data_IF_816980152725
#
_entry.id   IF_816980152725
#
_cell.length_a   1.000
_cell.length_b   1.000
_cell.length_c   1.000
_cell.angle_alpha   90.00
_cell.angle_beta   90.00
_cell.angle_gamma   90.00
#
_symmetry.space_group_name_H-M   'P 1'
#
loop_
_entity.id
_entity.type
_entity.pdbx_description
1 polymer ?
#
# COMPACT_ATOMS: atom_id res chain seq x y z
N UNK A 1 -65.22 30.75 19.27
CA UNK A 1 -64.79 32.24 19.62
C UNK A 1 -63.66 32.84 18.61
N UNK A 2 -64.37 33.85 18.56
CA UNK A 2 -64.29 34.78 17.05
C UNK A 2 -62.98 35.92 18.09
N UNK A 3 -62.14 35.98 18.07
CA UNK A 3 -61.27 36.69 19.07
C UNK A 3 -61.02 38.23 17.55
N UNK A 4 -62.02 38.67 17.78
CA UNK A 4 -61.91 39.88 16.81
C UNK A 4 -60.94 41.20 17.41
N UNK A 5 -60.21 40.85 16.73
CA UNK A 5 -59.06 42.52 16.84
C UNK A 5 -59.74 43.98 16.41
N UNK A 6 -60.00 44.56 18.00
CA UNK A 6 -60.85 45.86 17.21
C UNK A 6 -59.29 47.16 17.21
N UNK A 7 -59.26 47.77 16.33
CA UNK A 7 -58.71 48.55 16.17
C UNK A 7 -59.01 50.20 16.21
N UNK A 8 -59.28 51.21 16.73
CA UNK A 8 -59.27 52.55 17.64
C UNK A 8 -60.19 52.93 16.36
N UNK A 9 -60.90 53.75 17.31
CA UNK A 9 -62.36 54.54 16.69
C UNK A 9 -62.10 56.39 16.17
N UNK A 10 -61.06 56.41 15.67
CA UNK A 10 -60.26 57.28 15.01
C UNK A 10 -59.57 57.19 13.31
N UNK A 11 -60.60 57.77 12.46
CA UNK A 11 -59.91 57.00 10.83
C UNK A 11 -58.33 57.48 10.22
N UNK A 12 -57.80 58.17 11.44
CA UNK A 12 -56.51 58.57 11.18
C UNK A 12 -55.34 57.98 12.01
N UNK A 13 -55.66 56.86 12.58
CA UNK A 13 -54.67 56.17 13.40
C UNK A 13 -54.04 55.33 12.51
N UNK A 14 -52.69 55.32 12.30
CA UNK A 14 -52.02 54.05 11.32
C UNK A 14 -51.25 53.46 12.62
N UNK A 15 -51.86 51.52 12.01
CA UNK A 15 -51.18 50.58 12.61
C UNK A 15 -49.85 50.36 12.12
N UNK A 16 -48.63 50.62 12.42
CA UNK A 16 -47.53 50.14 11.47
C UNK A 16 -46.98 49.12 12.69
N UNK A 17 -46.78 47.58 12.28
CA UNK A 17 -46.26 46.44 12.70
C UNK A 17 -44.86 46.51 12.40
N UNK A 18 -43.83 46.87 12.77
CA UNK A 18 -42.60 47.10 12.39
C UNK A 18 -41.94 45.88 12.87
N UNK A 19 -41.35 45.15 11.64
CA UNK A 19 -40.90 43.82 11.07
C UNK A 19 -39.71 43.99 11.00
N UNK A 20 -38.92 44.90 12.08
CA UNK A 20 -37.62 45.37 12.26
C UNK A 20 -36.30 44.13 11.54
N UNK A 21 -36.69 42.66 11.60
CA UNK A 21 -35.82 42.54 10.66
C UNK A 21 -36.23 40.67 10.07
N UNK A 22 -37.19 40.75 8.75
CA UNK A 22 -37.62 39.21 8.27
C UNK A 22 -36.36 39.06 6.89
N UNK A 23 -34.92 39.17 7.32
CA UNK A 23 -34.03 38.94 5.98
C UNK A 23 -34.06 37.53 6.61
N UNK A 24 -34.03 36.94 4.96
CA UNK A 24 -32.87 35.30 5.34
C UNK A 24 -32.33 34.87 6.41
N UNK A 25 -31.35 36.01 6.97
CA UNK A 25 -30.26 35.95 8.25
C UNK A 25 -31.10 35.88 9.35
N UNK A 26 -31.87 37.03 9.68
CA UNK A 26 -32.97 37.19 11.32
C UNK A 26 -33.81 36.05 11.00
N UNK A 27 -34.54 35.89 10.37
CA UNK A 27 -35.48 34.06 10.63
C UNK A 27 -34.70 32.72 10.70
N UNK A 28 -33.09 33.25 10.31
CA UNK A 28 -32.26 32.17 9.97
C UNK A 28 -31.95 31.54 10.80
N UNK A 29 -31.42 32.64 12.21
CA UNK A 29 -30.22 32.72 13.63
C UNK A 29 -29.04 32.21 13.02
N UNK A 30 -28.08 32.83 13.88
CA UNK A 30 -26.55 32.92 13.45
C UNK A 30 -26.25 31.47 13.77
N UNK A 31 -26.13 30.84 12.33
CA UNK A 31 -25.67 29.49 12.14
C UNK A 31 -23.98 29.07 12.49
N UNK A 32 -24.20 29.06 13.67
CA UNK A 32 -22.47 28.37 13.53
C UNK A 32 -22.40 26.99 13.02
N UNK A 33 -21.61 27.11 11.89
CA UNK A 33 -21.06 25.88 11.13
C UNK A 33 -20.59 24.89 12.11
N UNK A 34 -21.33 23.97 12.25
CA UNK A 34 -21.05 22.50 13.31
C UNK A 34 -19.92 21.54 12.59
N UNK A 35 -18.79 21.87 12.44
CA UNK A 35 -17.44 21.55 12.59
C UNK A 35 -17.32 20.15 12.98
N UNK A 36 -17.41 19.19 12.61
CA UNK A 36 -17.26 17.56 13.01
C UNK A 36 -16.55 17.33 11.68
N UNK A 37 -15.44 17.32 12.57
CA UNK A 37 -13.85 16.30 11.61
C UNK A 37 -14.36 14.76 11.93
N UNK A 38 -14.27 13.98 11.41
CA UNK A 38 -14.46 12.58 11.40
C UNK A 38 -13.08 12.13 11.80
N UNK A 39 -13.50 11.01 13.36
CA UNK A 39 -12.01 10.05 13.57
C UNK A 39 -11.32 9.57 12.12
N UNK A 40 -9.90 9.49 12.49
CA UNK A 40 -9.26 8.98 11.43
C UNK A 40 -9.03 7.61 10.95
N UNK A 41 -9.96 6.81 11.87
CA UNK A 41 -10.18 5.27 12.06
C UNK A 41 -10.88 4.68 11.19
N UNK A 42 -12.15 5.47 10.34
CA UNK A 42 -13.07 4.38 10.18
C UNK A 42 -12.70 3.96 8.61
N UNK A 43 -11.60 4.78 7.98
CA UNK A 43 -11.10 4.06 6.66
C UNK A 43 -9.92 3.94 6.79
N UNK A 44 -9.57 3.17 5.71
CA UNK A 44 -7.71 2.57 6.13
C UNK A 44 -7.72 1.95 5.10
N UNK A 45 -6.33 2.14 4.42
CA UNK A 45 -5.86 1.69 3.32
C UNK A 45 -4.82 0.42 3.42
N UNK A 46 -5.20 -0.15 2.49
CA UNK A 46 -4.06 -1.36 2.57
C UNK A 46 -3.22 -2.16 1.29
N UNK A 47 -2.05 -2.17 1.18
CA UNK A 47 -1.56 -2.78 0.25
C UNK A 47 -0.51 -3.99 0.48
N UNK A 48 -1.47 -5.12 -0.34
CA UNK A 48 -0.83 -6.47 0.13
C UNK A 48 0.29 -6.99 -1.05
N UNK A 49 1.55 -7.02 -0.80
CA UNK A 49 2.37 -7.81 -1.30
C UNK A 49 2.51 -9.31 -2.11
N UNK A 50 3.37 -9.02 -3.25
CA UNK A 50 3.37 -10.44 -3.90
C UNK A 50 3.97 -11.23 -2.77
N UNK A 51 4.71 -12.68 -3.31
CA UNK A 51 5.46 -13.50 -2.34
C UNK A 51 7.13 -12.62 -2.83
N UNK A 52 7.66 -12.65 -2.14
CA UNK A 52 8.66 -12.36 -1.66
C UNK A 52 9.76 -13.06 -2.43
N UNK A 53 10.88 -12.92 -3.35
CA UNK A 53 11.77 -13.24 -3.56
C UNK A 53 13.13 -13.67 -2.49
N UNK A 54 12.70 -13.88 -1.81
CA UNK A 54 14.09 -13.91 -0.49
C UNK A 54 14.62 -15.00 -0.52
N UNK A 55 13.90 -16.37 -1.24
CA UNK A 55 14.55 -17.55 -1.42
C UNK A 55 15.88 -17.50 -2.33
N UNK A 56 17.26 -17.55 -2.04
CA UNK A 56 18.43 -17.77 -3.08
C UNK A 56 19.39 -18.94 -2.66
N UNK A 57 20.18 -19.03 -3.65
CA UNK A 57 21.28 -19.95 -3.74
C UNK A 57 22.51 -19.58 -4.75
N UNK A 58 23.65 -19.11 -4.24
CA UNK A 58 24.53 -18.29 -5.26
C UNK A 58 25.62 -19.16 -5.12
N UNK A 59 26.51 -19.46 -6.68
CA UNK A 59 27.50 -19.86 -6.46
C UNK A 59 28.45 -19.38 -5.90
N UNK A 60 29.48 -19.90 -4.69
CA UNK A 60 30.85 -19.40 -4.19
C UNK A 60 31.56 -18.71 -4.97
N UNK A 61 31.96 -19.11 -6.49
CA UNK A 61 33.14 -18.69 -6.89
C UNK A 61 32.19 -18.02 -7.66
N UNK A 62 33.31 -17.48 -8.83
CA UNK A 62 32.87 -16.56 -9.81
C UNK A 62 32.19 -17.59 -11.34
N UNK A 63 31.01 -17.34 -11.70
CA UNK A 63 30.27 -18.20 -12.26
C UNK A 63 31.48 -18.29 -13.91
N UNK A 64 31.44 -19.91 -14.13
CA UNK A 64 32.13 -19.97 -15.63
C UNK A 64 31.79 -21.00 -16.27
N UNK A 65 30.70 -20.79 -17.15
CA UNK A 65 30.01 -21.75 -17.56
C UNK A 65 31.31 -22.56 -18.49
N UNK A 66 30.59 -23.95 -18.13
CA UNK A 66 31.43 -25.41 -18.72
C UNK A 66 30.50 -25.95 -19.62
N UNK A 67 31.29 -26.20 -20.62
CA UNK A 67 30.03 -27.52 -21.84
C UNK A 67 29.52 -28.56 -20.50
N UNK A 68 27.76 -28.51 -20.50
CA UNK A 68 27.36 -29.27 -19.40
C UNK A 68 25.53 -28.55 -19.56
N UNK A 69 24.96 -29.49 -18.65
CA UNK A 69 23.86 -29.16 -18.00
C UNK A 69 23.47 -29.06 -16.58
N UNK A 70 22.57 -27.82 -16.42
CA UNK A 70 22.31 -27.24 -15.12
C UNK A 70 20.92 -28.00 -15.03
N UNK A 71 20.60 -28.47 -14.17
CA UNK A 71 19.13 -29.23 -13.45
C UNK A 71 18.14 -28.34 -12.67
N UNK A 72 17.51 -27.86 -12.77
CA UNK A 72 16.48 -26.88 -11.54
C UNK A 72 15.52 -27.90 -11.32
N UNK A 73 15.28 -28.29 -10.49
CA UNK A 73 13.52 -29.12 -10.29
C UNK A 73 13.20 -30.58 -10.94
N UNK A 74 14.51 -30.97 -11.91
CA UNK A 74 14.68 -32.10 -13.05
C UNK A 74 14.27 -31.48 -14.23
N UNK A 75 14.44 -30.20 -14.54
CA UNK A 75 14.10 -29.42 -15.38
C UNK A 75 15.91 -29.09 -16.04
N UNK A 76 16.46 -29.85 -17.13
CA UNK A 76 17.74 -30.01 -18.07
C UNK A 76 17.92 -28.82 -18.59
N UNK A 77 18.67 -27.80 -18.64
CA UNK A 77 18.85 -26.69 -19.22
C UNK A 77 21.04 -26.43 -19.76
N UNK A 78 20.84 -26.39 -20.81
CA UNK A 78 22.39 -26.89 -21.32
C UNK A 78 22.99 -25.21 -21.58
N UNK A 79 24.20 -25.23 -20.72
CA UNK A 79 24.99 -24.71 -20.66
C UNK A 79 26.28 -24.40 -21.66
N UNK A 80 26.87 -23.48 -22.27
CA UNK A 80 27.85 -23.72 -23.08
C UNK A 80 29.21 -22.96 -22.61
N UNK A 81 30.40 -23.47 -22.95
CA UNK A 81 31.52 -22.60 -22.13
C UNK A 81 31.39 -21.37 -22.75
N UNK A 82 31.17 -21.29 -23.53
CA UNK A 82 31.18 -19.97 -24.63
C UNK A 82 30.39 -18.99 -24.22
N UNK A 83 29.10 -19.77 -23.54
CA UNK A 83 28.08 -18.67 -22.85
C UNK A 83 28.72 -17.60 -21.94
N UNK A 84 28.16 -16.71 -21.88
CA UNK A 84 28.42 -15.16 -20.78
C UNK A 84 27.61 -15.75 -19.64
N UNK A 85 27.68 -15.06 -18.38
CA UNK A 85 27.11 -15.17 -17.35
C UNK A 85 25.48 -14.86 -17.91
N UNK A 86 25.46 -13.38 -18.32
CA UNK A 86 24.28 -12.85 -18.96
C UNK A 86 23.50 -13.94 -19.54
N UNK A 87 24.31 -14.60 -20.48
CA UNK A 87 23.64 -15.62 -21.81
C UNK A 87 22.48 -16.63 -20.63
N UNK A 88 23.60 -17.16 -19.52
CA UNK A 88 23.67 -18.55 -18.89
C UNK A 88 22.11 -17.79 -18.48
N UNK A 89 22.07 -16.59 -17.17
CA UNK A 89 21.01 -16.19 -17.16
C UNK A 89 19.85 -16.23 -17.71
N UNK A 90 19.92 -15.71 -18.93
CA UNK A 90 18.36 -15.55 -20.19
C UNK A 90 18.44 -17.35 -20.06
N UNK A 91 19.10 -18.61 -19.79
CA UNK A 91 18.44 -19.69 -20.51
C UNK A 91 18.08 -19.87 -19.33
N UNK A 92 18.45 -19.60 -18.19
CA UNK A 92 17.66 -20.24 -16.57
C UNK A 92 16.35 -19.43 -16.71
N UNK A 93 16.30 -18.05 -16.53
CA UNK A 93 14.88 -17.40 -16.74
C UNK A 93 14.20 -17.75 -18.18
N UNK A 94 14.18 -17.88 -18.81
CA UNK A 94 13.44 -18.90 -19.91
C UNK A 94 12.84 -20.06 -19.63
N UNK A 95 13.16 -21.32 -18.67
CA UNK A 95 12.76 -22.01 -17.67
C UNK A 95 11.81 -21.69 -16.65
N UNK A 96 11.86 -20.39 -16.25
CA UNK A 96 11.64 -20.21 -15.46
C UNK A 96 10.08 -20.54 -14.86
N UNK A 97 9.12 -20.49 -15.51
CA UNK A 97 7.93 -20.80 -15.57
C UNK A 97 7.67 -21.94 -15.40
N UNK A 98 8.77 -23.22 -15.73
CA UNK A 98 8.38 -24.70 -15.80
C UNK A 98 9.14 -25.34 -14.35
N UNK A 99 10.93 -24.16 -13.73
CA UNK A 99 11.48 -24.56 -13.02
C UNK A 99 11.12 -24.04 -11.45
N UNK A 100 10.16 -22.99 -11.79
CA UNK A 100 9.96 -21.87 -10.32
C UNK A 100 11.16 -21.14 -9.67
N UNK A 101 12.08 -21.49 -10.97
CA UNK A 101 13.49 -20.37 -10.18
C UNK A 101 13.77 -19.48 -11.48
N UNK A 102 14.36 -18.55 -10.88
CA UNK A 102 14.80 -17.30 -11.13
C UNK A 102 16.19 -17.54 -10.97
N UNK A 103 17.32 -16.57 -12.50
CA UNK A 103 18.66 -16.85 -12.11
C UNK A 103 19.30 -14.96 -12.23
N UNK A 104 20.16 -14.11 -11.60
CA UNK A 104 20.53 -12.95 -11.67
C UNK A 104 21.93 -13.09 -11.41
N UNK A 105 22.65 -11.86 -12.02
CA UNK A 105 23.78 -11.65 -11.62
C UNK A 105 23.85 -10.87 -10.02
N UNK A 106 24.68 -11.50 -9.49
CA UNK A 106 25.72 -10.42 -7.68
C UNK A 106 27.02 -10.75 -8.35
N UNK A 107 27.55 -9.22 -8.94
CA UNK A 107 28.95 -9.18 -9.17
C UNK A 107 29.12 -10.71 -10.45
N UNK A 108 30.18 -11.34 -10.23
CA UNK A 108 31.00 -12.56 -11.19
C UNK A 108 30.04 -13.34 -10.69
N UNK A 109 28.96 -13.88 -10.13
CA UNK A 109 28.34 -14.81 -9.47
C UNK A 109 26.98 -14.75 -9.88
N UNK A 110 26.65 -16.54 -10.00
CA UNK A 110 25.23 -16.84 -10.64
C UNK A 110 24.66 -17.17 -9.33
N UNK A 111 23.27 -16.27 -9.33
CA UNK A 111 22.35 -15.92 -8.15
C UNK A 111 20.93 -17.01 -8.48
N UNK A 112 20.43 -18.06 -8.25
CA UNK A 112 19.55 -18.24 -8.39
C UNK A 112 18.55 -18.37 -6.84
N UNK A 113 16.83 -17.54 -7.61
CA UNK A 113 16.02 -17.40 -6.45
C UNK A 113 14.58 -18.45 -6.89
N UNK A 114 13.82 -18.28 -5.74
CA UNK A 114 12.74 -19.14 -5.78
C UNK A 114 11.69 -18.91 -5.18
N UNK A 115 10.60 -18.98 -4.67
CA UNK A 115 9.25 -19.37 -3.99
C UNK A 115 9.41 -20.14 -3.13
N UNK A 116 10.02 -21.40 -3.43
CA UNK A 116 10.23 -22.34 -2.75
C UNK A 116 11.67 -22.91 -2.68
N UNK A 117 11.86 -24.21 -1.77
CA UNK A 117 12.98 -24.98 -1.50
C UNK A 117 13.42 -25.58 -2.90
N UNK A 118 13.82 -25.98 -4.38
CA UNK A 118 14.29 -26.49 -5.43
C UNK A 118 15.47 -27.29 -5.05
N UNK A 119 15.68 -28.29 -5.98
CA UNK A 119 17.31 -29.28 -6.11
C UNK A 119 17.86 -28.57 -7.50
N UNK A 120 18.94 -28.51 -7.71
CA UNK A 120 19.82 -27.68 -8.06
C UNK A 120 21.18 -28.70 -8.33
N UNK A 121 21.08 -29.14 -9.96
CA UNK A 121 22.40 -29.84 -9.97
C UNK A 121 23.12 -29.36 -11.04
N UNK A 122 24.81 -29.35 -11.20
CA UNK A 122 25.78 -29.43 -12.72
C UNK A 122 25.97 -30.60 -12.98
N UNK A 123 25.74 -30.73 -14.37
CA UNK A 123 26.67 -31.87 -14.60
C UNK A 123 28.53 -31.79 -14.37
N UNK A 124 28.92 -30.71 -14.66
CA UNK A 124 30.58 -30.06 -14.44
C UNK A 124 30.67 -29.14 -12.97
N UNK A 125 31.52 -29.38 -12.50
CA UNK A 125 31.82 -28.75 -11.79
C UNK A 125 31.78 -27.30 -11.55
N UNK A 126 32.00 -26.92 -13.00
CA UNK A 126 32.14 -25.04 -13.46
C UNK A 126 30.93 -24.85 -13.06
N UNK A 127 29.63 -25.05 -13.14
CA UNK A 127 28.41 -24.84 -12.99
C UNK A 127 27.62 -25.16 -11.87
N UNK A 128 28.19 -26.30 -10.89
CA UNK A 128 27.35 -26.67 -9.60
C UNK A 128 27.83 -27.76 -9.69
N UNK A 129 28.37 -28.22 -8.13
CA UNK A 129 28.46 -29.19 -7.42
C UNK A 129 27.48 -30.66 -8.24
N UNK A 130 27.51 -31.69 -7.35
CA UNK A 130 26.36 -33.12 -7.84
C UNK A 130 25.39 -32.78 -7.12
N UNK A 131 24.20 -33.28 -7.35
CA UNK A 131 22.98 -33.07 -7.07
C UNK A 131 22.64 -32.58 -5.75
N UNK A 132 22.12 -31.53 -5.09
CA UNK A 132 21.65 -31.39 -3.83
C UNK A 132 20.24 -30.25 -3.73
N UNK A 133 19.91 -30.85 -3.18
CA UNK A 133 18.41 -30.11 -2.20
C UNK A 133 18.91 -28.52 -1.82
N UNK A 134 18.26 -27.41 -2.17
CA UNK A 134 18.60 -26.20 -2.10
C UNK A 134 17.72 -25.56 -1.07
N UNK A 135 17.93 -25.77 0.52
CA UNK A 135 16.95 -24.88 0.78
C UNK A 135 16.95 -23.82 0.73
N UNK A 136 15.57 -23.22 0.81
CA UNK A 136 14.88 -22.02 0.38
C UNK A 136 15.54 -20.91 1.69
N UNK A 137 16.62 -19.86 1.36
CA UNK A 137 17.16 -18.69 2.46
C UNK A 137 15.66 -18.14 2.76
N UNK A 138 15.27 -17.64 3.82
CA UNK A 138 14.56 -16.36 3.93
C UNK A 138 14.41 -15.05 4.01
N UNK A 139 15.44 -15.19 3.82
CA UNK A 139 16.55 -13.63 4.32
C UNK A 139 16.79 -13.05 2.69
N UNK A 140 16.48 -11.52 3.04
CA UNK A 140 16.95 -10.76 1.55
C UNK A 140 18.39 -10.70 1.31
N UNK A 141 18.92 -10.67 -0.58
CA UNK A 141 20.07 -10.96 -0.26
C UNK A 141 20.78 -9.41 -0.24
N UNK A 142 20.58 -8.25 -0.75
CA UNK A 142 21.18 -7.02 -0.63
C UNK A 142 20.16 -6.25 0.07
N UNK A 143 20.92 -5.08 0.25
CA UNK A 143 19.90 -4.24 0.76
C UNK A 143 18.87 -3.28 -0.24
N UNK A 144 18.07 -2.71 0.28
CA UNK A 144 16.66 -2.42 -0.41
C UNK A 144 16.86 -0.82 0.28
N UNK A 145 16.23 0.03 -0.86
CA UNK A 145 15.39 1.17 0.22
C UNK A 145 14.26 1.38 -0.70
N UNK A 146 12.97 1.79 0.24
CA UNK A 146 11.53 2.04 -0.23
C UNK A 146 11.03 3.44 -0.28
N UNK A 147 10.44 3.90 -0.36
CA UNK A 147 9.81 4.86 0.38
C UNK A 147 8.09 4.92 0.76
N UNK A 148 8.03 5.15 1.56
CA UNK A 148 6.86 4.87 1.91
C UNK A 148 5.99 6.51 2.70
N UNK A 149 4.79 6.78 1.98
CA UNK A 149 4.41 8.31 2.38
C UNK A 149 5.22 9.61 2.27
N UNK A 150 6.61 9.36 1.32
CA UNK A 150 8.06 10.31 1.18
C UNK A 150 8.65 9.75 2.26
N UNK A 151 8.38 9.01 2.98
CA UNK A 151 9.51 8.56 4.15
C UNK A 151 10.22 7.57 3.40
N UNK A 152 11.80 7.56 3.79
CA UNK A 152 12.36 6.58 3.15
C UNK A 152 13.44 5.45 4.37
N UNK A 153 12.70 4.23 3.75
CA UNK A 153 13.05 3.13 4.93
C UNK A 153 13.93 2.06 4.05
N UNK A 154 15.33 2.45 5.18
CA UNK A 154 16.47 1.19 4.36
C UNK A 154 16.25 0.18 5.09
N UNK A 155 16.22 -1.10 4.10
CA UNK A 155 16.24 -2.60 4.73
C UNK A 155 17.97 -2.92 4.56
N UNK A 156 18.20 -3.43 5.57
CA UNK A 156 19.96 -4.28 5.03
C UNK A 156 19.11 -5.62 4.69
N UNK A 157 20.91 -6.09 3.81
CA UNK A 157 21.10 -7.41 3.27
C UNK A 157 20.82 -8.33 4.74
N UNK A 158 20.69 -9.62 4.39
CA UNK A 158 20.22 -10.51 5.38
C UNK A 158 19.18 -10.78 6.13
N UNK A 159 18.38 -9.87 5.89
CA UNK A 159 16.64 -9.60 6.92
C UNK A 159 15.69 -10.75 6.05
N UNK A 160 15.23 -11.67 7.52
CA UNK A 160 14.03 -11.81 6.97
C UNK A 160 12.42 -11.73 6.68
N UNK A 161 11.55 -11.96 5.88
CA UNK A 161 9.95 -10.90 5.86
C UNK A 161 9.80 -10.31 7.15
N UNK A 162 9.85 -10.87 8.17
CA UNK A 162 9.47 -10.85 9.87
C UNK A 162 10.36 -9.35 9.96
N UNK A 163 11.92 -9.48 9.96
CA UNK A 163 12.33 -8.65 9.52
C UNK A 163 12.40 -7.14 9.56
N UNK A 164 11.80 -7.48 7.83
CA UNK A 164 12.02 -6.20 7.07
C UNK A 164 10.68 -5.71 7.42
N UNK A 165 9.32 -6.42 7.88
CA UNK A 165 7.93 -5.99 8.57
C UNK A 165 8.03 -4.44 9.50
N UNK A 166 9.97 -5.56 10.80
CA UNK A 166 10.14 -5.03 11.54
C UNK A 166 11.02 -3.32 11.08
N UNK A 167 11.75 -3.66 10.39
CA UNK A 167 11.80 -2.47 9.94
C UNK A 167 11.41 -1.62 9.22
N UNK A 168 10.63 -1.70 8.71
CA UNK A 168 9.23 -1.09 7.65
C UNK A 168 8.51 -0.35 9.37
N UNK A 169 8.20 -0.87 10.34
CA UNK A 169 7.43 -0.08 11.54
C UNK A 169 8.60 0.62 12.41
N UNK A 170 9.92 -0.20 12.25
CA UNK A 170 10.76 0.74 13.18
C UNK A 170 10.97 0.40 14.54
N UNK A 171 12.02 0.86 15.45
CA UNK A 171 11.82 0.22 17.09
C UNK A 171 10.42 0.96 17.47
N UNK A 172 9.90 0.29 18.47
CA UNK A 172 8.78 0.94 18.42
C UNK A 172 8.25 1.34 18.37
N UNK A 173 7.48 1.10 16.85
CA UNK A 173 6.98 1.93 15.80
C UNK A 173 7.45 3.41 15.60
N UNK A 174 8.56 3.59 15.16
CA UNK A 174 9.09 5.19 14.97
C UNK A 174 8.77 4.97 13.73
N UNK A 175 8.86 4.33 12.98
CA UNK A 175 9.03 4.67 11.56
C UNK A 175 7.06 4.85 10.99
N UNK A 176 6.33 3.94 11.86
CA UNK A 176 5.19 3.58 11.19
C UNK A 176 4.03 5.37 11.75
N UNK A 177 4.72 6.07 13.22
CA UNK A 177 4.73 7.05 13.44
C UNK A 177 4.76 8.27 12.48
N UNK A 178 5.91 8.19 11.54
CA UNK A 178 6.54 9.02 10.57
C UNK A 178 5.68 8.83 8.91
N UNK A 179 5.41 7.50 9.38
CA UNK A 179 4.93 6.86 7.81
C UNK A 179 3.67 7.01 8.00
N UNK A 180 3.05 6.65 9.15
CA UNK A 180 1.87 6.85 9.04
C UNK A 180 0.88 4.79 8.37
N UNK A 181 2.17 4.04 8.30
CA UNK A 181 1.92 2.88 8.33
C UNK A 181 2.42 1.72 9.24
N UNK A 182 1.77 0.29 9.38
CA UNK A 182 2.19 -0.83 9.94
C UNK A 182 2.08 -1.89 8.61
N UNK A 183 3.62 -2.12 9.15
CA UNK A 183 3.70 -4.09 7.66
C UNK A 183 3.42 -4.83 8.62
N UNK A 184 3.02 -5.61 8.48
CA UNK A 184 2.94 -7.53 9.08
C UNK A 184 3.93 -8.03 7.74
N UNK A 185 4.42 -9.22 8.09
CA UNK A 185 4.78 -10.43 7.36
C UNK A 185 3.64 -11.61 7.21
N UNK A 186 2.99 -12.34 6.57
CA UNK A 186 2.68 -13.06 6.79
C UNK A 186 2.79 -14.25 5.31
N UNK A 187 2.45 -16.14 4.97
CA UNK A 187 2.64 -16.72 4.06
C UNK A 187 3.55 -15.94 2.68
N UNK A 188 4.77 -15.77 3.50
CA UNK A 188 5.54 -15.03 2.64
C UNK A 188 5.52 -13.73 1.82
N UNK A 189 4.50 -12.92 2.57
CA UNK A 189 4.32 -11.79 1.64
C UNK A 189 4.17 -10.79 2.54
N UNK A 190 4.13 -9.24 2.39
CA UNK A 190 3.88 -7.94 3.67
C UNK A 190 2.65 -7.74 3.23
N UNK A 191 2.24 -7.64 4.35
CA UNK A 191 0.69 -6.45 4.34
C UNK A 191 0.86 -5.10 4.52
N UNK A 192 0.53 -4.00 4.08
CA UNK A 192 1.38 -2.82 4.49
C UNK A 192 -0.27 -2.20 4.91
N UNK A 193 -0.70 -1.37 6.29
CA UNK A 193 -1.82 -1.09 6.51
C UNK A 193 -2.05 0.30 7.27
N UNK A 194 -2.55 1.17 6.54
CA UNK A 194 -2.14 2.35 7.05
C UNK A 194 -3.17 2.72 8.49
N UNK A 195 -2.05 3.05 10.00
CA UNK A 195 -2.37 3.32 11.24
C UNK A 195 -3.48 4.40 11.38
N UNK A 196 -3.59 5.48 10.19
CA UNK A 196 -4.06 6.64 10.48
C UNK A 196 -5.54 7.14 9.72
N UNK A 197 -5.51 6.17 8.69
CA UNK A 197 -6.72 5.93 7.77
C UNK A 197 -6.36 6.68 6.46
N UNK A 198 -5.26 7.02 6.58
CA UNK A 198 -5.14 7.49 4.99
C UNK A 198 -4.41 6.71 3.97
N UNK A 199 -3.94 7.34 2.65
CA UNK A 199 -3.92 6.50 1.76
C UNK A 199 -2.43 6.11 1.97
N UNK A 200 -1.64 5.19 1.37
CA UNK A 200 -0.71 4.39 1.10
C UNK A 200 0.29 4.47 -0.19
N UNK A 201 1.12 5.76 -0.07
CA UNK A 201 1.93 5.69 -0.79
C UNK A 201 3.26 5.08 -1.06
N UNK A 202 3.55 4.01 -1.89
CA UNK A 202 4.37 3.43 -2.23
C UNK A 202 5.63 3.50 -3.57
N UNK A 203 7.25 3.92 -3.74
CA UNK A 203 7.82 4.19 -4.40
C UNK A 203 8.92 3.49 -3.98
N UNK A 204 9.77 2.98 -4.99
CA UNK A 204 11.52 2.58 -4.98
C UNK A 204 12.21 3.96 -4.34
N UNK A 205 12.94 3.55 -3.56
CA UNK A 205 13.61 4.80 -2.75
C UNK A 205 14.63 5.60 -3.69
N UNK A 206 15.34 6.48 -3.15
CA UNK A 206 16.02 7.45 -3.85
C UNK A 206 17.15 7.18 -4.17
N UNK A 207 18.06 6.47 -3.23
CA UNK A 207 19.43 5.73 -3.11
C UNK A 207 19.41 5.06 -4.37
N UNK A 208 20.43 5.74 -5.34
CA UNK A 208 20.68 4.80 -6.12
C UNK A 208 21.12 3.48 -6.49
N UNK A 209 21.72 2.77 -5.56
CA UNK A 209 22.27 1.71 -5.39
C UNK A 209 20.84 0.28 -4.58
N UNK A 210 20.58 1.28 -3.63
CA UNK A 210 19.23 0.59 -3.08
C UNK A 210 18.04 0.30 -2.81
N UNK A 211 17.66 1.60 -4.09
CA UNK A 211 16.49 1.92 -4.81
C UNK A 211 15.90 1.24 -5.96
N UNK A 212 16.66 1.16 -6.53
CA UNK A 212 16.18 0.72 -7.91
C UNK A 212 15.57 -0.70 -7.67
N UNK A 213 14.14 -1.11 -8.16
CA UNK A 213 13.53 -2.17 -8.01
C UNK A 213 13.34 -2.75 -6.51
N UNK A 214 13.91 -2.18 -5.36
CA UNK A 214 13.67 -2.63 -3.88
C UNK A 214 12.29 -3.14 -3.40
N UNK A 215 10.90 -2.67 -4.29
CA UNK A 215 9.35 -2.89 -3.81
C UNK A 215 9.78 -4.26 -4.94
N UNK A 216 10.21 -4.56 -5.61
CA UNK A 216 9.98 -5.68 -6.40
C UNK A 216 10.42 -7.05 -5.68
N UNK A 217 12.29 -6.79 -5.03
CA UNK A 217 12.62 -7.87 -4.08
C UNK A 217 11.71 -7.98 -3.18
N UNK A 218 10.98 -7.20 -2.46
CA UNK A 218 9.76 -7.39 -1.37
C UNK A 218 8.84 -7.75 -1.87
N UNK A 219 8.20 -8.51 -2.70
CA UNK A 219 6.97 -8.62 -3.79
C UNK A 219 5.85 -7.15 -3.45
N UNK A 220 6.55 -5.93 -3.29
CA UNK A 220 5.76 -4.87 -3.67
C UNK A 220 5.84 -4.52 -4.70
N UNK A 221 4.40 -3.66 -5.04
CA UNK A 221 4.41 -2.75 -6.48
C UNK A 221 4.17 -1.20 -5.97
N UNK A 222 4.85 -0.01 -6.53
CA UNK A 222 4.73 0.61 -6.64
C UNK A 222 3.04 1.42 -6.96
N UNK A 223 2.85 2.49 -6.31
CA UNK A 223 1.43 2.87 -6.40
C UNK A 223 1.08 3.68 -4.98
N UNK A 224 -0.31 3.96 -5.25
CA UNK A 224 -0.70 4.83 -3.96
C UNK A 224 -2.30 4.02 -4.13
N UNK A 225 -2.34 3.43 -2.76
CA UNK A 225 -3.24 2.77 -2.01
C UNK A 225 -4.88 4.18 -1.39
N UNK A 226 -6.02 3.34 -2.09
CA UNK A 226 -6.97 4.53 -1.61
C UNK A 226 -7.39 3.82 -0.38
N UNK A 227 -7.91 4.84 1.07
CA UNK A 227 -8.44 4.62 1.97
C UNK A 227 -9.87 4.34 1.77
N UNK A 228 -10.53 3.42 2.41
CA UNK A 228 -11.84 3.27 1.96
C UNK A 228 -12.60 2.76 3.72
N UNK A 229 -13.83 3.02 3.53
CA UNK A 229 -14.48 2.16 4.84
C UNK A 229 -14.18 0.69 4.93
N UNK A 230 -14.11 0.68 6.10
CA UNK A 230 -13.71 -0.90 6.54
C UNK A 230 -15.25 -2.01 6.76
N UNK A 231 -16.59 -1.16 6.80
CA UNK A 231 -17.66 -1.65 7.27
C UNK A 231 -18.82 -0.32 6.87
N UNK A 232 -19.75 -0.99 6.88
CA UNK A 232 -21.07 -0.02 6.37
C UNK A 232 -21.06 0.76 7.83
N UNK A 233 -21.84 2.47 7.63
CA UNK A 233 -22.25 2.61 8.40
C UNK A 233 -22.99 4.32 7.91
N UNK A 234 -23.38 5.19 8.87
CA UNK A 234 -24.41 6.13 8.59
C UNK A 234 -24.25 7.27 9.25
N UNK A 235 -24.82 8.50 9.36
CA UNK A 235 -24.89 9.70 9.92
C UNK A 235 -26.14 10.40 9.89
N UNK A 236 -26.80 10.77 10.48
CA UNK A 236 -27.82 11.44 10.85
C UNK A 236 -27.86 12.84 10.55
N UNK A 237 -28.01 13.45 9.59
CA UNK A 237 -27.38 14.69 9.01
C UNK A 237 -29.08 15.70 9.14
N UNK A 238 -29.55 16.97 10.17
CA UNK A 238 -31.06 17.15 10.05
C UNK A 238 -31.67 16.68 9.72
N UNK A 239 -31.83 15.52 10.41
CA UNK A 239 -32.97 14.33 10.55
C UNK A 239 -33.06 13.60 9.20
N UNK A 240 -32.29 13.53 8.29
CA UNK A 240 -31.31 13.04 7.16
C UNK A 240 -30.62 11.70 7.44
N UNK A 241 -30.90 10.48 7.50
CA UNK A 241 -29.87 9.32 7.41
C UNK A 241 -29.62 9.40 5.86
N UNK A 242 -28.04 9.56 6.40
CA UNK A 242 -26.86 9.06 4.82
C UNK A 242 -26.08 7.82 5.21
N UNK A 243 -26.25 6.84 4.37
CA UNK A 243 -25.77 5.77 4.51
C UNK A 243 -24.21 5.66 3.79
N UNK A 244 -23.43 5.45 4.28
CA UNK A 244 -21.82 4.91 3.53
C UNK A 244 -22.13 3.01 3.25
N UNK A 245 -21.22 2.77 2.30
CA UNK A 245 -20.92 1.24 2.59
C UNK A 245 -19.68 1.02 2.28
N UNK A 246 -18.87 -0.20 3.10
CA UNK A 246 -17.72 -1.03 2.87
C UNK A 246 -17.39 -0.44 1.92
N UNK A 247 -15.98 -0.07 1.57
CA UNK A 247 -15.16 0.43 0.36
C UNK A 247 -15.65 1.34 0.04
N UNK A 248 -16.54 2.34 0.57
CA UNK A 248 -16.50 4.32 0.09
C UNK A 248 -14.87 4.28 0.60
N UNK A 249 -14.69 5.41 -0.30
CA UNK A 249 -13.99 6.59 -0.28
C UNK A 249 -14.22 7.44 0.09
N UNK A 250 -13.11 8.76 1.22
CA UNK A 250 -13.62 10.07 1.18
C UNK A 250 -14.39 10.66 0.37
N UNK A 251 -14.84 10.71 -0.67
CA UNK A 251 -14.71 11.18 -2.47
C UNK A 251 -16.32 10.26 -2.10
N UNK A 252 -16.54 9.29 -2.24
CA UNK A 252 -17.67 8.72 -1.55
C UNK A 252 -18.89 9.11 -1.06
N UNK A 253 -18.13 9.60 0.11
CA UNK A 253 -18.70 10.34 1.40
C UNK A 253 -19.24 11.74 0.66
N UNK A 254 -18.66 12.16 0.57
CA UNK A 254 -18.41 13.63 0.46
C UNK A 254 -20.16 13.70 -0.70
N UNK A 255 -20.17 13.04 -1.44
CA UNK A 255 -20.72 13.02 -2.58
C UNK A 255 -22.53 12.51 -2.22
N UNK A 256 -22.21 11.30 -1.20
CA UNK A 256 -23.61 10.58 -0.92
C UNK A 256 -24.10 12.38 0.48
N UNK A 257 -23.26 12.92 1.04
CA UNK A 257 -23.87 13.44 1.75
C UNK A 257 -24.39 14.97 1.32
N UNK A 258 -23.86 15.48 0.05
CA UNK A 258 -24.27 16.35 -0.64
C UNK A 258 -25.39 15.88 -1.59
N UNK A 259 -25.59 15.08 -2.04
CA UNK A 259 -26.64 14.66 -2.96
C UNK A 259 -27.65 14.30 -1.79
N UNK A 260 -27.36 14.18 -0.86
CA UNK A 260 -28.38 13.74 0.09
C UNK A 260 -29.31 14.82 0.82
N UNK A 261 -30.67 15.33 0.62
CA UNK A 261 -31.25 16.72 1.29
C UNK A 261 -31.02 17.36 2.56
N UNK A 262 -30.17 17.14 3.14
CA UNK A 262 -29.33 17.36 4.67
C UNK A 262 -29.71 18.57 4.98
N UNK A 263 -29.37 19.73 3.88
CA UNK A 263 -29.05 21.27 4.02
C UNK A 263 -27.75 21.39 4.38
N UNK A 264 -26.72 20.42 4.38
CA UNK A 264 -25.18 20.62 5.10
C UNK A 264 -24.20 20.66 3.45
N UNK A 265 -23.24 21.37 3.37
CA UNK A 265 -22.32 20.88 2.44
C UNK A 265 -21.35 19.93 2.59
N UNK A 266 -20.75 18.63 2.14
CA UNK A 266 -19.43 18.35 2.70
C UNK A 266 -18.41 18.87 2.32
N UNK A 267 -17.19 18.61 2.31
CA UNK A 267 -15.94 18.56 1.42
C UNK A 267 -14.89 17.73 2.32
N UNK A 268 -13.84 17.96 1.53
CA UNK A 268 -12.54 16.93 2.13
C UNK A 268 -11.28 18.00 2.10
N UNK A 269 -10.47 17.50 2.94
CA UNK A 269 -9.07 18.28 3.02
C UNK A 269 -7.94 18.22 2.01
N UNK A 270 -7.39 18.50 1.74
CA UNK A 270 -6.05 18.73 0.35
C UNK A 270 -5.53 17.11 1.63
N UNK A 271 -5.65 16.05 2.32
CA UNK A 271 -4.96 15.08 2.82
C UNK A 271 -5.63 14.05 2.72
N UNK A 272 -7.06 14.43 1.52
CA UNK A 272 -7.92 13.11 1.93
C UNK A 272 -8.77 12.87 2.48
N UNK A 273 -8.58 13.55 3.93
CA UNK A 273 -9.52 13.27 5.22
C UNK A 273 -10.87 14.35 5.22
#
# INVERSE_FOLDING_TARGET
DNVGFQIGANANETISFGMTDISATGLKGSYGEAKAAGAATDLAATAVGGEAEIGQFSTVNAFTPTDGTLTLNGTSIALLAADTLAQSITKINDQSAVTGVKAQAVGATLQLTSASSFTAAGSAAGILPAAAVVAKTTTTNSAAQISINGTEITIAAGRTLAQVAADINGTAGANTTLTGVTATAADGRLTLTSADGKAIKLDNGSNTTDGPGALAKLGLQAGTSQAKLTTDTSVVLNGVEVKFKKGDTADAIVSSINSASTGVTASKNADNT
#
